data_IF_143319929911
#
_entry.id   IF_143319929911
#
_cell.length_a   1.000
_cell.length_b   1.000
_cell.length_c   1.000
_cell.angle_alpha   90.00
_cell.angle_beta   90.00
_cell.angle_gamma   90.00
#
_symmetry.space_group_name_H-M   'P 1'
#
loop_
_entity.id
_entity.type
_entity.pdbx_description
1 polymer ?
#
# COMPACT_ATOMS: atom_id res chain seq x y z
N UNK A 1 -9.78 -11.97 -9.56
CA UNK A 1 -9.20 -10.52 -9.35
C UNK A 1 -8.77 -9.82 -10.51
N UNK A 2 -9.23 -8.67 -10.23
CA UNK A 2 -7.70 -7.88 -10.75
C UNK A 2 -6.58 -7.54 -11.07
N UNK A 3 -6.04 -7.39 -12.10
CA UNK A 3 -4.64 -7.54 -12.34
C UNK A 3 -3.79 -6.06 -11.78
N UNK A 4 -4.56 -5.52 -11.34
CA UNK A 4 -3.71 -3.97 -11.00
C UNK A 4 -3.12 -3.36 -11.65
N UNK A 5 -2.95 -3.80 -12.78
CA UNK A 5 -2.83 -2.53 -13.94
C UNK A 5 -2.84 -1.56 -14.28
N UNK A 6 -2.23 -0.55 -14.52
CA UNK A 6 -2.69 0.65 -14.82
C UNK A 6 -2.75 1.03 -16.32
N UNK A 7 -3.23 2.02 -17.09
CA UNK A 7 -3.20 2.28 -18.27
C UNK A 7 -2.73 3.92 -18.32
N UNK A 8 -1.37 3.37 -19.22
CA UNK A 8 -0.38 4.86 -18.91
C UNK A 8 -1.27 5.86 -20.01
N UNK A 9 -2.37 5.78 -20.74
CA UNK A 9 -3.19 6.11 -21.77
C UNK A 9 -4.46 7.51 -20.78
N UNK A 10 -4.33 7.17 -19.62
CA UNK A 10 -5.26 8.33 -18.53
C UNK A 10 -4.28 9.06 -17.75
N UNK A 11 -3.34 8.49 -17.57
CA UNK A 11 -2.15 9.35 -17.35
C UNK A 11 -1.56 10.03 -17.61
N UNK A 12 -1.76 9.79 -19.50
CA UNK A 12 -1.49 11.02 -20.20
C UNK A 12 -2.46 12.09 -20.14
N UNK A 13 -4.06 11.80 -19.87
CA UNK A 13 -5.29 12.51 -20.33
C UNK A 13 -5.42 13.46 -19.22
N UNK A 14 -4.82 13.01 -17.62
CA UNK A 14 -4.50 13.69 -16.86
C UNK A 14 -3.86 15.11 -16.82
N UNK A 15 -2.59 14.27 -17.40
CA UNK A 15 -1.65 16.08 -17.81
C UNK A 15 -2.21 16.61 -18.73
N UNK A 16 -2.48 16.04 -19.78
CA UNK A 16 -3.49 16.87 -20.90
C UNK A 16 -4.29 17.71 -20.37
N UNK A 17 -5.13 17.55 -19.09
CA UNK A 17 -6.22 18.05 -18.58
C UNK A 17 -5.77 19.36 -17.46
N UNK A 18 -4.34 19.27 -17.22
CA UNK A 18 -3.59 20.28 -16.71
C UNK A 18 -2.96 19.64 -15.39
N UNK A 19 -3.28 18.80 -14.50
CA UNK A 19 -2.04 17.75 -13.44
C UNK A 19 -0.89 18.28 -13.43
N UNK A 20 -1.11 18.78 -12.87
CA UNK A 20 0.94 18.97 -12.34
C UNK A 20 1.54 18.36 -11.12
N UNK A 21 0.85 17.58 -10.51
CA UNK A 21 1.68 16.12 -10.22
C UNK A 21 0.58 14.71 -10.34
N UNK A 22 1.11 14.00 -10.17
CA UNK A 22 0.86 12.62 -9.62
C UNK A 22 1.03 11.73 -9.07
N UNK A 23 0.69 11.14 -7.35
CA UNK A 23 0.94 10.63 -6.81
C UNK A 23 1.05 9.18 -7.19
N UNK A 24 2.00 8.40 -6.67
CA UNK A 24 2.89 7.32 -7.49
C UNK A 24 3.21 6.34 -5.86
N UNK A 25 2.02 5.56 -5.13
CA UNK A 25 2.22 4.65 -3.90
C UNK A 25 2.84 3.31 -4.81
N UNK A 26 4.61 3.14 -4.47
CA UNK A 26 4.99 2.08 -4.61
C UNK A 26 6.27 1.66 -3.81
N UNK A 27 5.84 0.30 -3.05
CA UNK A 27 4.53 -0.70 -3.34
C UNK A 27 3.45 -0.05 -2.86
N UNK A 28 1.95 -0.57 -3.75
CA UNK A 28 0.88 0.52 -3.31
C UNK A 28 0.07 -0.22 -2.50
N UNK A 29 -0.63 0.46 -1.07
CA UNK A 29 -1.84 0.06 -1.02
C UNK A 29 -3.03 0.77 -1.50
N UNK A 30 -4.18 -0.17 -1.82
CA UNK A 30 -4.13 -1.46 -0.63
C UNK A 30 -3.95 -2.44 -1.76
N UNK A 31 -3.48 -2.71 -3.03
CA UNK A 31 -3.24 -3.77 -3.35
C UNK A 31 -2.47 -5.09 -3.38
N UNK A 32 -0.92 -4.06 -3.02
CA UNK A 32 0.57 -4.91 -3.28
C UNK A 32 0.93 -4.45 -4.42
N UNK A 33 0.53 -3.82 -5.67
CA UNK A 33 1.33 -3.65 -6.60
C UNK A 33 2.91 -3.07 -6.31
N UNK A 34 3.69 -3.77 -7.02
CA UNK A 34 4.91 -3.12 -6.92
C UNK A 34 5.04 -2.87 -8.36
N UNK A 35 5.37 -1.18 -9.39
CA UNK A 35 5.76 -1.12 -10.76
C UNK A 35 7.08 -1.02 -10.82
N UNK A 36 7.33 -2.08 -11.56
CA UNK A 36 8.42 -2.07 -13.10
C UNK A 36 9.14 -1.09 -12.98
N UNK A 37 10.34 -1.14 -13.52
CA UNK A 37 11.04 0.23 -13.83
C UNK A 37 10.58 0.58 -14.98
N UNK A 38 9.84 -0.42 -16.27
CA UNK A 38 9.53 0.23 -17.60
C UNK A 38 8.05 0.99 -16.77
N UNK A 39 7.30 0.91 -16.14
CA UNK A 39 6.28 1.30 -15.77
C UNK A 39 6.55 2.85 -15.13
N UNK A 40 7.34 3.04 -14.36
CA UNK A 40 8.01 4.00 -13.70
C UNK A 40 8.66 5.35 -14.83
N UNK A 41 9.13 4.47 -15.75
CA UNK A 41 9.87 5.24 -16.64
C UNK A 41 8.85 5.85 -17.94
N UNK A 42 7.48 5.29 -17.55
CA UNK A 42 6.73 5.48 -18.91
C UNK A 42 5.79 7.08 -17.82
N UNK A 43 5.67 6.39 -16.57
CA UNK A 43 5.23 7.89 -15.78
C UNK A 43 6.37 8.94 -15.69
N UNK A 44 7.35 8.57 -15.48
CA UNK A 44 8.53 9.38 -15.70
C UNK A 44 8.66 10.70 -17.08
N UNK A 45 9.00 10.14 -18.31
CA UNK A 45 8.48 10.43 -19.75
C UNK A 45 7.28 11.28 -19.63
N UNK A 46 6.31 11.20 -19.25
CA UNK A 46 4.85 11.80 -18.83
C UNK A 46 5.31 12.84 -18.14
N UNK A 47 5.90 12.94 -17.25
CA UNK A 47 5.91 14.10 -16.06
C UNK A 47 6.93 14.85 -16.52
N UNK A 48 8.21 14.43 -17.30
CA UNK A 48 8.93 15.72 -17.72
C UNK A 48 8.19 16.17 -19.45
N UNK A 49 7.51 15.41 -19.53
CA UNK A 49 6.80 15.85 -21.01
C UNK A 49 5.96 17.20 -20.64
N UNK A 50 5.40 16.83 -19.95
CA UNK A 50 4.18 18.11 -19.07
C UNK A 50 4.40 18.76 -18.20
N UNK A 51 5.98 19.06 -17.90
CA UNK A 51 6.34 19.83 -16.91
C UNK A 51 5.75 19.47 -15.23
N UNK A 52 5.77 18.56 -14.79
CA UNK A 52 4.64 17.68 -13.69
C UNK A 52 6.11 17.30 -12.95
N UNK A 53 5.32 17.08 -11.79
CA UNK A 53 6.11 16.53 -10.43
C UNK A 53 5.08 14.95 -9.70
N UNK A 54 6.46 14.06 -10.06
CA UNK A 54 6.04 12.93 -9.30
C UNK A 54 5.81 12.79 -7.75
N UNK A 55 4.74 12.87 -7.25
CA UNK A 55 5.03 12.72 -5.97
C UNK A 55 4.75 11.32 -5.28
N UNK A 56 6.01 10.45 -4.46
CA UNK A 56 6.33 9.37 -4.40
C UNK A 56 5.50 8.77 -2.90
N UNK A 57 4.73 7.86 -2.50
CA UNK A 57 4.91 7.11 -1.57
C UNK A 57 5.53 5.96 -0.88
N UNK A 58 6.50 5.85 -0.58
CA UNK A 58 7.53 4.72 -0.64
C UNK A 58 8.18 4.37 0.63
N UNK A 59 7.03 3.89 1.74
CA UNK A 59 6.66 3.74 2.83
C UNK A 59 6.84 2.40 2.73
N UNK A 60 6.97 1.35 1.86
CA UNK A 60 7.08 -0.33 2.00
C UNK A 60 7.67 -0.50 1.13
N UNK A 61 8.88 0.45 1.03
CA UNK A 61 9.90 0.10 0.25
C UNK A 61 11.27 -1.30 0.32
N UNK A 62 11.07 -1.52 1.65
CA UNK A 62 11.29 -2.96 1.96
C UNK A 62 10.70 -4.20 2.32
N UNK A 63 9.67 -4.02 2.02
CA UNK A 63 8.39 -5.17 1.69
C UNK A 63 8.12 -5.46 0.66
N UNK A 64 9.40 -5.34 -0.63
CA UNK A 64 8.86 -6.38 -2.03
C UNK A 64 9.37 -7.54 -1.80
N UNK A 65 8.41 -8.45 -2.81
CA UNK A 65 8.76 -9.97 -2.06
C UNK A 65 9.18 -10.34 -3.92
N UNK A 66 10.07 -11.39 -3.69
CA UNK A 66 10.82 -12.10 -5.24
C UNK A 66 9.31 -12.36 -5.68
N UNK A 67 9.84 -12.77 -7.28
CA UNK A 67 10.89 -11.83 -7.85
C UNK A 67 10.92 -10.09 -8.02
N UNK A 68 10.11 -9.41 -7.60
CA UNK A 68 9.93 -8.13 -7.58
C UNK A 68 11.06 -7.35 -7.06
N UNK A 69 11.38 -5.91 -7.12
CA UNK A 69 11.79 -5.37 -6.70
C UNK A 69 11.53 -3.84 -6.82
N UNK A 70 11.79 -3.30 -5.52
CA UNK A 70 11.12 -1.48 -5.48
C UNK A 70 12.77 -0.82 -6.42
N UNK A 71 11.73 -0.29 -6.76
CA UNK A 71 12.57 1.36 -7.85
C UNK A 71 12.31 2.88 -6.95
N UNK A 72 13.06 3.30 -6.60
CA UNK A 72 13.19 4.61 -6.33
C UNK A 72 13.25 5.32 -7.60
N UNK A 73 11.70 6.02 -7.74
CA UNK A 73 11.24 6.89 -8.76
C UNK A 73 12.39 8.15 -9.22
N UNK A 74 12.71 8.96 -7.90
CA UNK A 74 13.97 9.71 -8.43
C UNK A 74 15.20 9.28 -8.26
N UNK A 75 15.87 7.76 -8.61
CA UNK A 75 16.51 7.40 -9.43
C UNK A 75 16.65 7.28 -10.85
N UNK A 76 16.08 7.24 -11.75
CA UNK A 76 15.23 7.06 -12.67
C UNK A 76 15.98 8.25 -13.27
N UNK A 77 16.74 7.94 -14.51
CA UNK A 77 17.15 9.03 -15.55
C UNK A 77 16.14 10.37 -15.77
N UNK A 78 16.53 11.44 -15.32
CA UNK A 78 16.28 13.02 -15.34
C UNK A 78 14.76 13.01 -14.34
N UNK A 79 14.83 12.27 -13.11
CA UNK A 79 13.35 12.19 -12.53
C UNK A 79 13.66 12.59 -10.75
N UNK A 80 15.12 13.49 -10.68
CA UNK A 80 15.55 13.88 -9.15
C UNK A 80 14.80 14.78 -9.39
N UNK A 81 14.72 15.73 -9.86
CA UNK A 81 14.52 17.19 -10.38
C UNK A 81 13.08 16.74 -10.40
N UNK A 82 11.98 16.15 -10.90
CA UNK A 82 10.81 16.22 -10.71
C UNK A 82 9.83 15.32 -10.38
N UNK A 83 10.64 14.57 -9.02
CA UNK A 83 10.46 13.75 -7.43
C UNK A 83 10.34 14.04 -6.70
N UNK A 84 9.01 14.45 -6.22
CA UNK A 84 8.92 14.18 -3.99
C UNK A 84 9.00 13.08 -3.64
N UNK A 85 9.92 12.34 -3.10
CA UNK A 85 9.96 11.54 -2.40
C UNK A 85 9.46 11.59 -1.34
N UNK A 86 7.99 10.26 -0.68
CA UNK A 86 7.82 10.82 0.64
C UNK A 86 7.74 9.49 1.20
N UNK A 87 8.43 8.79 2.55
CA UNK A 87 8.36 8.29 3.04
C UNK A 87 8.35 8.35 4.35
N UNK A 88 8.38 6.96 5.14
CA UNK A 88 8.34 6.92 6.81
C UNK A 88 8.96 6.14 7.24
N UNK A 89 8.84 6.43 8.73
CA UNK A 89 9.70 5.36 9.47
C UNK A 89 8.66 4.62 10.51
N UNK A 90 7.27 4.71 9.88
CA UNK A 90 5.73 3.54 10.44
C UNK A 90 6.12 2.49 10.87
N UNK A 91 6.45 1.87 9.26
CA UNK A 91 6.61 0.85 8.89
C UNK A 91 7.80 -0.43 8.74
N UNK A 92 8.76 0.45 8.29
CA UNK A 92 9.95 -0.58 8.80
C UNK A 92 10.62 -0.54 9.94
N UNK A 93 10.33 -0.12 11.04
CA UNK A 93 10.57 -0.04 12.43
C UNK A 93 9.34 0.03 13.40
N UNK A 94 8.34 -0.05 12.93
CA UNK A 94 6.68 -0.36 13.84
C UNK A 94 6.72 0.27 14.35
N UNK A 95 6.68 1.69 14.21
CA UNK A 95 6.68 3.06 15.10
C UNK A 95 5.79 4.20 14.21
N UNK A 96 4.75 3.37 13.83
CA UNK A 96 3.33 4.12 13.22
C UNK A 96 2.79 5.24 14.08
N UNK A 97 3.33 4.84 15.32
CA UNK A 97 2.40 5.73 16.42
C UNK A 97 3.58 7.09 16.75
N UNK A 98 4.70 7.13 16.41
CA UNK A 98 6.17 7.80 16.46
C UNK A 98 5.42 9.32 15.63
N UNK A 99 4.72 9.17 14.44
CA UNK A 99 5.36 10.15 13.50
C UNK A 99 5.79 10.86 12.84
N UNK A 100 6.42 9.77 12.58
CA UNK A 100 7.88 9.82 11.98
C UNK A 100 7.99 9.70 10.61
N UNK A 101 8.35 10.89 9.62
CA UNK A 101 8.65 10.22 7.88
C UNK A 101 8.96 11.32 7.55
N UNK A 102 9.72 11.10 6.45
CA UNK A 102 10.23 12.51 5.58
C UNK A 102 10.26 12.40 4.30
N UNK A 103 10.88 13.62 3.68
CA UNK A 103 10.50 13.93 2.10
C UNK A 103 12.04 14.16 1.47
N UNK A 104 11.96 13.50 0.47
CA UNK A 104 13.48 14.00 -0.19
C UNK A 104 12.83 14.49 -2.02
N UNK A 105 13.45 15.67 -1.94
CA UNK A 105 13.35 16.15 -3.24
C UNK A 105 14.22 17.16 -3.31
N UNK A 106 14.03 18.33 -4.69
CA UNK A 106 14.29 19.52 -4.98
C UNK A 106 14.87 20.58 -3.95
N UNK A 107 15.75 21.32 -3.65
CA UNK A 107 15.45 22.06 -2.35
C UNK A 107 14.60 22.90 -2.36
N UNK A 108 14.20 23.48 -3.27
CA UNK A 108 13.57 24.41 -3.42
C UNK A 108 11.82 24.33 -2.89
N UNK A 109 11.97 23.20 -3.85
CA UNK A 109 10.46 22.65 -3.04
C UNK A 109 10.36 21.84 -1.80
N UNK A 110 11.27 21.88 -0.87
CA UNK A 110 11.79 21.61 0.32
C UNK A 110 11.52 22.69 0.67
N UNK A 111 12.29 23.77 0.36
CA UNK A 111 12.00 24.64 1.33
C UNK A 111 10.66 25.63 1.33
N UNK A 112 9.63 25.15 0.05
CA UNK A 112 8.62 25.17 0.19
C UNK A 112 7.39 24.70 1.22
N UNK A 113 7.90 23.81 0.93
CA UNK A 113 6.94 21.91 1.96
C UNK A 113 7.70 22.25 3.32
N UNK A 114 8.27 22.63 3.79
CA UNK A 114 9.05 23.27 5.00
C UNK A 114 7.78 24.22 5.81
N UNK A 115 8.16 25.36 4.94
CA UNK A 115 7.08 26.53 5.35
C UNK A 115 5.28 25.95 5.53
N UNK A 116 5.27 25.30 4.76
CA UNK A 116 4.00 24.82 4.67
C UNK A 116 3.62 23.58 6.07
N UNK A 117 4.75 23.33 6.17
CA UNK A 117 4.50 21.76 7.16
C UNK A 117 5.09 22.84 8.62
N UNK A 118 5.22 23.48 9.17
CA UNK A 118 6.17 24.47 10.07
C UNK A 118 4.36 25.24 10.62
N UNK A 119 3.27 25.88 9.40
CA UNK A 119 2.35 26.38 9.72
C UNK A 119 0.96 24.82 10.32
N UNK A 120 1.49 23.95 9.65
CA UNK A 120 0.23 22.69 9.57
C UNK A 120 0.54 21.92 10.96
N UNK A 121 1.91 21.52 11.44
CA UNK A 121 2.44 20.85 12.40
C UNK A 121 3.57 21.36 13.23
N UNK A 122 4.10 22.21 12.91
CA UNK A 122 4.83 22.61 13.59
C UNK A 122 6.55 21.74 13.32
N UNK A 123 6.12 20.40 13.44
CA UNK A 123 7.53 19.58 13.13
C UNK A 123 7.25 18.20 14.05
N UNK A 124 8.09 16.78 13.54
CA UNK A 124 8.37 15.84 14.34
C UNK A 124 8.77 16.35 15.89
N UNK A 125 8.46 15.10 16.62
CA UNK A 125 9.01 15.50 18.10
C UNK A 125 10.37 15.15 17.76
N UNK A 126 11.54 16.51 18.50
CA UNK A 126 12.44 15.97 18.57
C UNK A 126 13.01 14.83 19.15
N UNK A 127 12.89 14.21 20.24
CA UNK A 127 13.02 13.08 21.22
C UNK A 127 13.30 11.65 20.09
N UNK A 128 11.71 11.90 19.50
CA UNK A 128 11.67 10.72 18.69
C UNK A 128 12.66 11.02 17.61
N UNK A 129 12.81 11.61 17.00
CA UNK A 129 13.59 12.28 15.40
C UNK A 129 14.86 11.76 16.26
N UNK A 130 15.87 12.09 17.40
CA UNK A 130 16.74 11.34 17.23
C UNK A 130 17.24 9.80 18.07
N UNK A 131 15.76 9.72 19.00
CA UNK A 131 15.73 7.74 18.31
C UNK A 131 15.58 7.37 17.30
N UNK A 132 15.19 7.49 16.32
CA UNK A 132 14.73 7.19 14.81
C UNK A 132 16.28 6.90 14.30
N UNK A 133 17.36 7.98 14.82
CA UNK A 133 18.85 7.51 14.06
C UNK A 133 19.45 5.94 13.86
N UNK A 134 19.06 5.89 15.48
CA UNK A 134 19.14 4.39 15.64
C UNK A 134 18.99 2.99 14.35
N UNK A 135 17.31 3.52 14.27
CA UNK A 135 16.96 2.73 13.21
C UNK A 135 17.51 2.82 12.09
N UNK A 136 17.66 4.46 11.62
CA UNK A 136 18.54 4.19 10.18
C UNK A 136 19.74 3.78 10.33
N UNK A 137 20.74 3.51 10.99
CA UNK A 137 22.04 3.13 11.34
C UNK A 137 22.03 1.46 11.68
N UNK A 138 19.99 0.68 11.32
CA UNK A 138 20.77 -0.87 11.33
C UNK A 138 21.41 -1.60 10.19
N UNK A 139 22.05 -2.51 10.46
CA UNK A 139 23.00 -3.36 9.27
C UNK A 139 21.64 -3.55 8.44
N UNK A 140 21.72 -4.10 7.02
CA UNK A 140 21.30 -4.70 5.87
C UNK A 140 20.53 -5.99 6.45
N UNK A 141 21.10 -6.81 7.13
CA UNK A 141 20.64 -8.08 7.79
C UNK A 141 18.96 -7.79 8.64
N UNK A 142 19.21 -6.08 9.03
CA UNK A 142 17.39 -6.17 9.62
C UNK A 142 16.75 -5.78 8.82
N UNK A 143 16.62 -5.24 7.80
CA UNK A 143 15.73 -5.02 6.44
C UNK A 143 15.83 -6.22 5.56
N UNK A 144 16.85 -7.41 5.66
CA UNK A 144 16.43 -9.26 5.36
C UNK A 144 15.88 -9.17 5.92
N UNK A 145 16.05 -9.71 7.56
CA UNK A 145 14.83 -10.19 8.46
C UNK A 145 13.94 -9.89 8.47
N UNK A 146 13.33 -8.79 8.21
CA UNK A 146 11.92 -7.85 7.84
C UNK A 146 11.44 -8.93 6.71
N UNK A 147 11.79 -8.68 5.57
CA UNK A 147 11.59 -8.96 4.29
C UNK A 147 11.03 -10.67 4.36
N UNK A 148 12.21 -11.41 5.31
CA UNK A 148 11.72 -13.01 5.53
C UNK A 148 10.94 -13.01 6.37
N UNK A 149 10.27 -12.02 7.19
CA UNK A 149 9.61 -12.37 8.13
C UNK A 149 8.23 -12.21 7.66
N UNK A 150 7.75 -11.35 6.69
CA UNK A 150 6.50 -10.67 6.04
C UNK A 150 6.66 -11.66 5.02
N UNK A 151 7.65 -12.15 4.35
CA UNK A 151 7.14 -13.50 3.26
C UNK A 151 6.66 -14.64 4.38
N UNK A 152 7.41 -15.35 4.85
CA UNK A 152 6.81 -16.35 6.03
C UNK A 152 5.27 -15.92 6.10
N UNK A 153 5.14 -14.61 7.00
CA UNK A 153 3.58 -14.47 7.22
C UNK A 153 2.77 -14.06 5.90
N UNK A 154 2.80 -13.81 4.71
CA UNK A 154 2.61 -13.35 3.70
C UNK A 154 2.14 -14.85 3.00
N UNK A 155 3.07 -15.93 2.82
CA UNK A 155 3.01 -17.27 2.56
C UNK A 155 1.78 -18.04 2.95
N UNK A 156 1.95 -18.00 4.38
CA UNK A 156 1.17 -18.76 5.13
C UNK A 156 -0.30 -18.66 5.29
N UNK A 157 -0.57 -16.86 5.07
CA UNK A 157 -1.44 -16.58 5.03
C UNK A 157 -2.24 -16.44 3.61
N UNK A 158 -1.76 -16.12 2.80
CA UNK A 158 -2.41 -16.81 1.54
C UNK A 158 -2.26 -18.23 1.71
N UNK A 159 -1.59 -19.16 1.73
CA UNK A 159 -2.04 -20.29 1.71
C UNK A 159 -3.61 -20.85 2.71
N UNK A 160 -3.45 -20.02 3.93
CA UNK A 160 -5.01 -20.39 4.86
C UNK A 160 -6.15 -19.78 3.68
N UNK A 161 -5.80 -18.64 2.71
CA UNK A 161 -7.03 -18.01 2.13
C UNK A 161 -7.42 -18.87 0.84
N UNK A 162 -6.08 -20.04 0.66
CA UNK A 162 -6.69 -20.63 -0.91
C UNK A 162 -7.36 -22.17 -0.06
N UNK A 163 -7.24 -22.45 1.11
CA UNK A 163 -7.66 -23.50 1.43
C UNK A 163 -9.06 -23.21 2.27
N UNK A 164 -9.68 -21.51 2.50
CA UNK A 164 -10.93 -21.76 2.78
C UNK A 164 -11.53 -21.44 1.08
N UNK A 165 -11.02 -21.13 0.15
CA UNK A 165 -11.15 -20.98 -1.16
C UNK A 165 -11.13 -19.76 -1.72
N UNK A 166 -11.13 -18.46 -0.51
CA UNK A 166 -11.62 -17.08 -0.75
C UNK A 166 -10.47 -16.60 -1.47
N UNK A 167 -11.00 -16.11 -3.16
CA UNK A 167 -10.60 -15.39 -4.13
C UNK A 167 -10.09 -13.96 -3.54
N UNK A 168 -8.49 -14.12 -4.22
CA UNK A 168 -7.77 -13.30 -3.39
C UNK A 168 -6.56 -12.53 -4.71
N UNK A 169 -6.11 -11.66 -4.38
CA UNK A 169 -4.75 -11.37 -4.99
C UNK A 169 -3.63 -11.95 -4.31
N UNK A 170 -2.58 -11.77 -4.73
CA UNK A 170 -1.33 -12.06 -4.53
C UNK A 170 -0.28 -10.86 -4.62
N UNK A 171 0.29 -10.48 -3.39
CA UNK A 171 1.05 -9.02 -3.12
C UNK A 171 2.56 -9.27 -3.51
N UNK A 172 2.91 -8.22 -4.29
CA UNK A 172 4.50 -8.44 -4.86
C UNK A 172 4.91 -7.19 -3.63
N UNK A 173 4.30 -6.77 -2.94
CA UNK A 173 4.95 -5.98 -1.56
C UNK A 173 3.57 -5.46 -0.79
N UNK A 174 4.37 -4.77 0.20
CA UNK A 174 3.38 -4.32 1.58
C UNK A 174 3.00 -6.05 2.44
N UNK A 175 2.22 -5.47 3.11
CA UNK A 175 1.03 -6.49 4.08
C UNK A 175 -0.11 -7.12 3.97
N UNK A 176 -0.57 -6.60 2.78
CA UNK A 176 -2.31 -6.37 2.46
C UNK A 176 -2.40 -7.38 1.27
N UNK A 177 -3.46 -8.13 1.36
CA UNK A 177 -4.34 -8.50 0.41
C UNK A 177 -5.51 -7.78 0.42
N UNK A 178 -5.81 -8.00 -1.13
CA UNK A 178 -7.21 -7.77 -1.19
C UNK A 178 -8.16 -9.17 -1.37
N UNK A 179 -9.69 -8.98 -0.92
CA UNK A 179 -10.41 -10.16 -1.34
C UNK A 179 -11.80 -10.37 -2.13
N UNK A 180 -11.53 -10.51 -2.95
CA UNK A 180 -12.92 -10.93 -3.48
C UNK A 180 -14.07 -11.45 -2.98
N UNK A 181 -15.22 -10.34 -2.87
CA UNK A 181 -16.41 -11.21 -1.75
C UNK A 181 -17.65 -11.08 -2.67
N UNK A 182 -17.59 -11.12 -4.08
CA UNK A 182 -18.74 -10.97 -5.05
C UNK A 182 -19.65 -11.97 -4.93
N UNK A 183 -18.93 -12.93 -4.76
CA UNK A 183 -19.80 -14.50 -4.45
C UNK A 183 -20.74 -14.53 -3.27
N UNK A 184 -19.91 -14.25 -2.45
CA UNK A 184 -21.06 -13.45 -1.37
C UNK A 184 -21.88 -12.83 -1.55
N UNK A 185 -21.36 -11.52 -2.54
CA UNK A 185 -22.61 -10.31 -2.34
C UNK A 185 -24.01 -10.88 -3.28
N UNK A 186 -23.81 -11.54 -4.55
CA UNK A 186 -24.61 -12.75 -4.56
C UNK A 186 -25.60 -13.89 -4.05
N UNK A 187 -25.69 -14.27 -3.07
CA UNK A 187 -26.38 -14.75 -1.78
C UNK A 187 -27.37 -13.90 -1.73
N UNK A 188 -28.50 -14.36 -1.67
CA UNK A 188 -29.65 -14.11 -1.37
C UNK A 188 -29.58 -13.12 0.26
N UNK A 189 -29.25 -13.72 1.33
CA UNK A 189 -29.04 -13.18 2.62
C UNK A 189 -28.04 -11.65 2.32
N UNK A 190 -27.22 -11.28 1.13
CA UNK A 190 -26.72 -10.17 1.05
C UNK A 190 -27.22 -9.24 0.16
N UNK A 191 -28.28 -10.06 -0.67
CA UNK A 191 -28.75 -9.07 -1.55
C UNK A 191 -28.78 -7.13 -1.47
N UNK A 192 -28.06 -6.73 -2.28
CA UNK A 192 -27.92 -5.14 -1.70
C UNK A 192 -27.04 -4.30 -0.97
N UNK A 193 -25.87 -5.60 -0.28
CA UNK A 193 -24.92 -4.95 0.46
C UNK A 193 -24.10 -4.72 -0.30
N UNK A 194 -23.67 -3.30 -0.18
CA UNK A 194 -22.23 -2.72 -0.27
C UNK A 194 -21.29 -3.50 0.28
N UNK A 195 -19.83 -3.31 0.15
CA UNK A 195 -18.78 -4.02 0.84
C UNK A 195 -18.45 -3.99 2.22
N UNK A 196 -19.19 -2.80 2.35
CA UNK A 196 -18.87 -1.48 3.85
C UNK A 196 -19.71 -2.29 4.52
N UNK A 197 -21.07 -2.72 4.11
CA UNK A 197 -22.00 -3.66 4.85
C UNK A 197 -21.58 -4.83 5.13
N UNK A 198 -20.80 -5.25 3.91
CA UNK A 198 -20.18 -6.82 4.38
C UNK A 198 -19.19 -6.58 5.12
N UNK A 199 -18.45 -5.73 5.45
CA UNK A 199 -17.22 -5.70 6.55
C UNK A 199 -18.11 -5.65 7.98
N UNK A 200 -19.08 -5.08 7.94
CA UNK A 200 -19.83 -4.89 9.26
C UNK A 200 -20.42 -6.28 9.44
N UNK A 201 -20.98 -6.86 8.75
CA UNK A 201 -21.37 -8.05 9.01
C UNK A 201 -20.38 -8.97 9.07
N UNK A 202 -19.14 -9.11 8.68
CA UNK A 202 -18.05 -9.65 9.05
C UNK A 202 -17.53 -10.15 10.49
N UNK A 203 -17.71 -8.65 10.87
CA UNK A 203 -17.04 -8.22 12.15
C UNK A 203 -18.21 -8.79 13.06
N UNK A 204 -19.46 -8.70 12.92
CA UNK A 204 -20.50 -9.03 14.15
C UNK A 204 -20.58 -10.60 13.99
N UNK A 205 -20.74 -10.78 12.75
CA UNK A 205 -20.89 -13.06 12.70
C UNK A 205 -19.37 -13.28 12.29
N UNK A 206 -18.32 -13.32 12.21
CA UNK A 206 -17.48 -14.02 11.92
C UNK A 206 -16.32 -13.29 13.20
N UNK A 207 -15.92 -12.30 13.21
CA UNK A 207 -15.24 -11.25 14.15
C UNK A 207 -13.91 -10.87 13.12
N UNK A 208 -13.68 -11.23 12.06
CA UNK A 208 -12.63 -10.13 11.35
C UNK A 208 -13.31 -9.00 10.84
N UNK A 209 -12.73 -8.03 11.43
CA UNK A 209 -12.50 -6.84 10.57
C UNK A 209 -11.24 -6.61 9.38
N UNK A 210 -12.32 -5.87 7.83
CA UNK A 210 -11.73 -5.65 7.03
C UNK A 210 -11.79 -4.50 6.68
N UNK A 211 -11.55 -4.09 5.46
CA UNK A 211 -11.54 -2.56 5.20
C UNK A 211 -11.78 -2.38 3.76
N UNK A 212 -13.43 -2.50 3.59
CA UNK A 212 -13.96 -2.15 1.88
C UNK A 212 -13.18 -1.41 0.86
N UNK A 213 -13.38 -2.27 -0.04
CA UNK A 213 -12.43 -1.71 -1.15
C UNK A 213 -12.72 -0.55 -1.66
N UNK A 214 -14.34 -0.12 -2.07
CA UNK A 214 -14.76 1.06 -2.07
C UNK A 214 -14.22 2.24 -1.68
N UNK A 215 -13.32 2.36 -0.83
CA UNK A 215 -12.90 3.64 0.17
C UNK A 215 -11.30 3.51 -0.52
N UNK A 216 -10.54 2.89 -1.69
CA UNK A 216 -9.68 3.30 -2.28
C UNK A 216 -9.47 3.56 -3.98
N UNK A 217 -11.33 3.29 -4.20
CA UNK A 217 -11.33 3.04 -5.50
C UNK A 217 -11.75 4.28 -6.30
N UNK A 218 -11.54 5.09 -7.52
CA UNK A 218 -12.61 6.35 -7.64
C UNK A 218 -14.00 4.99 -8.17
N UNK A 219 -13.50 4.59 -9.56
CA UNK A 219 -14.23 4.04 -9.66
C UNK A 219 -15.51 2.99 -8.94
N UNK A 220 -16.76 2.27 -8.84
CA UNK A 220 -17.62 1.62 -8.32
C UNK A 220 -16.85 0.51 -7.59
N UNK A 221 -16.25 0.26 -7.02
CA UNK A 221 -15.64 -1.22 -6.91
C UNK A 221 -15.91 -1.44 -5.40
N UNK A 222 -17.31 -2.30 -5.47
CA UNK A 222 -17.55 -2.38 -4.57
C UNK A 222 -17.94 -4.37 -4.02
N UNK A 223 -17.24 -4.53 -4.55
CA UNK A 223 -16.55 -6.74 -4.46
C UNK A 223 -15.44 -6.51 -3.51
N UNK A 224 -14.85 -5.56 -3.61
CA UNK A 224 -13.59 -6.13 -2.59
C UNK A 224 -13.67 -5.63 -1.31
N UNK A 225 -12.63 -6.62 -0.32
CA UNK A 225 -12.64 -6.25 0.84
C UNK A 225 -10.78 -5.89 1.16
N UNK A 226 -10.25 -5.51 2.23
CA UNK A 226 -8.70 -5.18 2.29
C UNK A 226 -8.54 -6.02 3.61
N UNK A 227 -7.43 -7.13 3.67
CA UNK A 227 -7.35 -7.86 4.85
C UNK A 227 -5.67 -7.35 4.73
N UNK A 228 -5.21 -7.72 6.37
CA UNK A 228 -3.92 -7.42 6.61
C UNK A 228 -3.19 -8.57 7.01
N UNK A 229 -1.66 -9.31 6.79
CA UNK A 229 -1.13 -9.93 7.30
C UNK A 229 0.04 -9.71 8.61
N UNK A 230 -0.03 -8.31 8.52
CA UNK A 230 0.84 -7.58 9.67
C UNK A 230 0.56 -7.88 10.80
N UNK A 231 0.58 -9.29 11.66
CA UNK A 231 -0.01 -9.53 13.18
C UNK A 231 0.86 -10.64 13.27
N UNK A 232 1.16 -11.01 14.56
CA UNK A 232 1.52 -11.90 15.25
C UNK A 232 0.76 -13.49 14.54
N UNK A 233 1.54 -14.44 14.25
CA UNK A 233 0.98 -16.03 13.77
C UNK A 233 0.17 -16.44 14.20
N UNK A 234 -0.23 -16.65 15.26
CA UNK A 234 -1.52 -17.03 16.51
C UNK A 234 -2.44 -15.96 16.10
N UNK A 235 -2.57 -14.71 16.14
CA UNK A 235 -3.36 -13.71 15.69
C UNK A 235 -3.89 -13.91 14.13
N UNK A 236 -3.49 -14.59 13.01
CA UNK A 236 -3.26 -14.83 11.76
C UNK A 236 -4.16 -16.14 11.47
N UNK A 237 -3.60 -17.18 12.39
CA UNK A 237 -4.29 -18.58 12.76
C UNK A 237 -5.60 -18.49 12.63
N UNK A 238 -5.51 -17.76 14.26
CA UNK A 238 -7.35 -17.20 14.44
C UNK A 238 -7.96 -16.91 13.41
N UNK A 239 -7.78 -16.05 13.08
CA UNK A 239 -8.46 -14.85 12.03
C UNK A 239 -9.16 -16.19 10.73
N UNK A 240 -7.99 -16.91 10.09
CA UNK A 240 -7.93 -18.12 9.18
C UNK A 240 -9.25 -19.27 9.51
N UNK A 241 -9.62 -19.40 10.82
CA UNK A 241 -10.07 -20.39 11.79
C UNK A 241 -11.20 -19.68 11.52
N UNK A 242 -11.65 -18.78 11.55
CA UNK A 242 -12.73 -17.81 12.05
C UNK A 242 -13.19 -17.07 10.49
N UNK A 243 -12.46 -16.92 9.15
CA UNK A 243 -12.71 -16.50 8.25
C UNK A 243 -13.61 -18.49 7.07
N UNK A 244 -13.19 -19.52 8.11
CA UNK A 244 -13.04 -20.81 7.49
C UNK A 244 -15.05 -20.86 7.60
N UNK A 245 -15.89 -19.75 8.11
CA UNK A 245 -17.27 -20.32 8.50
C UNK A 245 -17.56 -19.55 6.71
N UNK A 246 -16.87 -18.88 6.43
CA UNK A 246 -17.61 -18.07 4.92
C UNK A 246 -17.81 -18.94 4.48
N UNK A 247 -17.28 -20.62 4.03
CA UNK A 247 -17.25 -21.85 3.30
C UNK A 247 -18.97 -21.81 4.20
N UNK A 248 -19.61 -21.94 4.98
CA UNK A 248 -21.02 -22.42 5.69
C UNK A 248 -21.98 -21.84 4.68
N UNK A 249 -21.55 -20.52 3.86
CA UNK A 249 -22.62 -19.50 3.77
C UNK A 249 -22.73 -20.13 2.30
N UNK A 250 -21.51 -20.70 1.44
CA UNK A 250 -21.69 -21.10 -0.16
C UNK A 250 -22.09 -22.48 -0.27
#
# INVERSE_FOLDING_TARGET
MPTYEFDIRLVEEGFKAGAKAIIVCNPSNPCGKVFTREELMAIGELALKYDAFVVTDEVYEHMVYAPNKHVCMASLPGMYDHTITCNSLSKTYSITGWRLGYLIGPAEVIEGAKKVHDFLTVGAAAPLQEAAVTGLNFPETYYEELLELYTKKRDRFLKGLDQIGLKHNVPQGTYFVMIDIQEFLDLPQFAGFTDLEFCEWMIKNIGVAAVPGSSFFREEVNHLIRLHFAREEKTLDEALVRLEKLKELL
#
